data_IF_561506171781
#
_entry.id   IF_561506171781
#
_cell.length_a   1.000
_cell.length_b   1.000
_cell.length_c   1.000
_cell.angle_alpha   90.00
_cell.angle_beta   90.00
_cell.angle_gamma   90.00
#
_symmetry.space_group_name_H-M   'P 1'
#
loop_
_entity.id
_entity.type
_entity.pdbx_description
1 polymer ?
#
# COMPACT_ATOMS: atom_id res chain seq x y z
N UNK A 1 12.53 11.56 -27.21
CA UNK A 1 11.58 11.85 -27.33
C UNK A 1 10.22 12.01 -26.66
N UNK A 2 9.59 13.05 -25.91
CA UNK A 2 8.66 12.79 -25.30
C UNK A 2 7.74 12.95 -25.68
N UNK A 3 7.05 11.46 -25.40
CA UNK A 3 6.24 10.99 -26.08
C UNK A 3 4.83 11.73 -24.87
N UNK A 4 4.10 11.78 -25.34
CA UNK A 4 2.79 12.47 -24.60
C UNK A 4 2.32 11.03 -23.66
N UNK A 5 1.69 11.22 -22.26
CA UNK A 5 1.18 10.25 -21.87
C UNK A 5 -0.21 9.72 -22.32
N UNK A 6 -1.03 10.23 -23.22
CA UNK A 6 -1.68 9.17 -23.99
C UNK A 6 -1.06 8.47 -25.32
N UNK A 7 -0.25 8.96 -25.44
CA UNK A 7 0.57 7.47 -26.41
C UNK A 7 1.00 6.84 -25.99
N UNK A 8 1.99 6.88 -25.02
CA UNK A 8 2.16 6.16 -24.02
C UNK A 8 1.34 4.96 -23.58
N UNK A 9 0.41 5.49 -22.97
CA UNK A 9 -0.95 4.49 -22.79
C UNK A 9 -1.67 3.87 -24.05
N UNK A 10 -1.81 4.22 -25.10
CA UNK A 10 -1.71 3.63 -26.58
C UNK A 10 -1.08 2.71 -26.65
N UNK A 11 0.22 2.50 -26.74
CA UNK A 11 1.46 1.81 -27.14
C UNK A 11 1.16 0.60 -26.16
N UNK A 12 0.61 0.98 -24.32
CA UNK A 12 0.69 0.12 -23.58
C UNK A 12 -0.37 -1.07 -23.70
N UNK A 13 -1.34 -0.57 -24.26
CA UNK A 13 -2.02 -1.89 -24.87
C UNK A 13 -3.81 -1.33 -24.10
N UNK A 14 -3.74 -0.15 -23.08
CA UNK A 14 -4.30 0.38 -22.16
C UNK A 14 -6.43 0.33 -22.95
N UNK A 15 -7.23 0.32 -22.95
CA UNK A 15 -8.41 0.41 -23.22
C UNK A 15 -8.58 2.12 -23.30
N UNK A 16 -9.67 2.38 -24.43
CA UNK A 16 -9.77 3.65 -24.93
C UNK A 16 -10.81 4.29 -23.30
N UNK A 17 -11.53 3.50 -22.86
CA UNK A 17 -12.22 4.08 -20.97
C UNK A 17 -11.05 4.50 -20.32
N UNK A 18 -10.11 3.83 -20.32
CA UNK A 18 -9.09 4.18 -19.48
C UNK A 18 -8.33 5.12 -19.70
N UNK A 19 -7.67 5.58 -20.83
CA UNK A 19 -6.87 6.55 -21.63
C UNK A 19 -7.69 7.85 -21.00
N UNK A 20 -8.73 8.02 -21.77
CA UNK A 20 -10.05 9.11 -21.54
C UNK A 20 -10.12 9.19 -20.40
N UNK A 21 -10.43 8.41 -19.14
CA UNK A 21 -10.46 8.65 -17.64
C UNK A 21 -8.95 9.21 -17.16
N UNK A 22 -8.16 8.63 -17.70
CA UNK A 22 -6.57 9.44 -17.21
C UNK A 22 -6.30 10.88 -17.96
N UNK A 23 -6.86 10.88 -19.19
CA UNK A 23 -6.08 12.12 -20.13
C UNK A 23 -7.51 13.46 -20.42
N UNK A 24 -8.46 13.15 -20.00
CA UNK A 24 -9.86 14.03 -20.56
C UNK A 24 -10.13 13.49 -21.57
N UNK A 25 -9.21 13.20 -23.04
CA UNK A 25 -10.00 12.93 -23.72
C UNK A 25 -11.08 12.54 -24.47
N UNK A 26 -11.80 13.10 -25.59
CA UNK A 26 -12.89 12.53 -25.99
C UNK A 26 -12.48 11.11 -26.66
N UNK A 27 -13.80 10.25 -26.91
CA UNK A 27 -13.65 9.04 -27.69
C UNK A 27 -13.54 9.41 -28.83
N UNK A 28 -13.66 10.42 -29.69
CA UNK A 28 -13.24 10.24 -31.10
C UNK A 28 -11.61 10.96 -31.21
N UNK A 29 -11.33 11.50 -30.24
CA UNK A 29 -9.59 12.10 -30.36
C UNK A 29 -9.23 10.75 -29.54
N UNK A 30 -9.50 9.79 -28.86
CA UNK A 30 -8.62 8.32 -28.76
C UNK A 30 -8.97 7.26 -30.04
N UNK A 31 -9.80 7.42 -30.27
CA UNK A 31 -9.93 6.66 -31.93
C UNK A 31 -8.77 7.19 -33.15
N UNK A 32 -9.04 8.41 -32.87
CA UNK A 32 -8.17 9.50 -34.14
C UNK A 32 -6.33 8.80 -33.55
N UNK A 33 -6.37 8.75 -32.48
CA UNK A 33 -5.11 8.09 -31.72
C UNK A 33 -4.27 7.25 -32.19
N UNK A 34 -5.26 6.34 -31.94
CA UNK A 34 -4.80 4.53 -32.10
C UNK A 34 -5.22 4.67 -33.42
N UNK A 35 -5.80 4.90 -34.30
CA UNK A 35 -5.61 5.10 -35.89
C UNK A 35 -4.11 5.31 -36.22
N UNK A 36 -3.62 6.34 -35.67
CA UNK A 36 -2.61 7.41 -36.47
C UNK A 36 -1.09 6.28 -35.43
N UNK A 37 -1.47 5.99 -34.68
CA UNK A 37 -0.66 4.78 -34.21
C UNK A 37 -0.43 2.98 -34.63
N UNK A 38 -1.45 3.23 -35.75
CA UNK A 38 -1.84 1.27 -36.30
C UNK A 38 -2.31 0.74 -35.23
N UNK A 39 -2.50 0.93 -34.21
CA UNK A 39 -2.99 -0.04 -33.19
C UNK A 39 -4.17 -0.46 -33.28
N UNK A 40 -4.17 -1.58 -33.43
CA UNK A 40 -5.69 -2.55 -33.82
C UNK A 40 -6.22 -3.72 -32.80
N UNK A 41 -6.89 -3.19 -31.78
CA UNK A 41 -6.93 -3.83 -30.64
C UNK A 41 -8.67 -2.87 -30.34
N UNK A 42 -9.45 -4.12 -29.02
CA UNK A 42 -9.98 -3.73 -28.92
C UNK A 42 -10.78 -1.74 -28.25
N UNK A 43 -11.46 -1.28 -29.34
CA UNK A 43 -11.72 0.14 -29.42
C UNK A 43 -12.31 0.84 -28.14
N UNK A 44 -13.32 -0.23 -27.56
CA UNK A 44 -13.91 -0.08 -26.31
C UNK A 44 -15.04 -1.50 -26.12
N UNK A 45 -15.20 -2.57 -25.11
CA UNK A 45 -16.07 -3.33 -24.89
C UNK A 45 -16.40 -3.14 -23.68
N UNK A 46 -17.40 -3.14 -23.26
CA UNK A 46 -18.23 -3.22 -22.19
C UNK A 46 -17.78 -2.46 -20.91
N UNK A 47 -18.31 -2.35 -19.72
CA UNK A 47 -18.12 -1.89 -18.57
C UNK A 47 -16.16 -2.37 -17.88
N UNK A 48 -15.84 -1.69 -17.09
CA UNK A 48 -14.50 -2.18 -16.23
C UNK A 48 -14.81 -2.88 -15.39
N UNK A 49 -14.29 -4.09 -15.31
CA UNK A 49 -14.58 -5.13 -14.11
C UNK A 49 -14.33 -4.26 -12.46
N UNK A 50 -14.77 -4.44 -11.88
CA UNK A 50 -14.27 -4.25 -10.23
C UNK A 50 -13.19 -5.21 -9.64
N UNK A 51 -12.10 -4.83 -8.93
CA UNK A 51 -11.17 -5.61 -8.74
C UNK A 51 -11.88 -6.88 -7.76
N UNK A 52 -12.74 -6.49 -7.38
CA UNK A 52 -13.19 -7.82 -6.59
C UNK A 52 -13.94 -8.71 -7.69
N UNK A 53 -13.90 -8.74 -8.77
CA UNK A 53 -14.04 -10.04 -9.69
C UNK A 53 -12.73 -10.26 -10.23
N UNK A 54 -11.78 -9.89 -10.31
CA UNK A 54 -10.29 -10.13 -11.18
C UNK A 54 -9.82 -10.96 -9.21
N UNK A 55 -10.24 -10.56 -8.47
CA UNK A 55 -9.20 -10.78 -7.18
C UNK A 55 -9.92 -12.35 -6.83
N UNK A 56 -11.30 -12.77 -7.26
CA UNK A 56 -11.69 -13.77 -6.98
C UNK A 56 -11.28 -15.41 -7.00
N UNK A 57 -10.41 -15.13 -7.47
CA UNK A 57 -9.55 -16.68 -7.95
C UNK A 57 -8.00 -16.15 -7.70
N UNK A 58 -7.70 -17.38 -6.56
CA UNK A 58 -6.36 -17.36 -6.12
C UNK A 58 -5.22 -16.81 -6.50
N UNK A 59 -5.06 -17.58 -7.98
CA UNK A 59 -3.96 -17.21 -9.03
C UNK A 59 -3.91 -16.00 -9.44
N UNK A 60 -5.12 -15.39 -9.69
CA UNK A 60 -5.35 -14.04 -10.21
C UNK A 60 -5.08 -12.89 -9.17
N UNK A 61 -5.34 -13.35 -7.89
CA UNK A 61 -5.30 -12.46 -6.73
C UNK A 61 -3.59 -12.54 -6.00
N UNK A 62 -3.04 -13.73 -6.58
CA UNK A 62 -1.38 -13.83 -6.37
C UNK A 62 -0.71 -13.10 -7.49
N UNK A 63 -1.14 -13.23 -8.69
CA UNK A 63 -0.65 -12.70 -9.94
C UNK A 63 -0.90 -10.80 -9.82
N UNK A 64 -2.07 -10.12 -9.15
CA UNK A 64 -2.19 -9.17 -8.39
C UNK A 64 -1.29 -8.44 -7.47
N UNK A 65 -1.48 -9.32 -6.60
CA UNK A 65 -0.11 -9.03 -5.57
C UNK A 65 0.84 -8.51 -5.85
N UNK A 66 1.81 -9.52 -6.57
CA UNK A 66 2.90 -9.31 -7.33
C UNK A 66 3.12 -7.87 -8.24
N UNK A 67 2.04 -7.69 -8.73
CA UNK A 67 1.81 -6.42 -9.33
C UNK A 67 1.55 -4.94 -8.14
N UNK A 68 1.30 -5.46 -7.53
CA UNK A 68 0.90 -4.33 -6.57
C UNK A 68 2.25 -3.96 -5.90
N UNK A 69 2.86 -5.07 -5.00
CA UNK A 69 4.20 -4.54 -4.84
C UNK A 69 4.83 -3.84 -5.60
N UNK A 70 4.97 -4.11 -6.32
CA UNK A 70 5.76 -3.09 -7.36
C UNK A 70 5.25 -1.54 -7.48
N UNK A 71 3.96 -1.43 -8.28
CA UNK A 71 3.17 -0.63 -8.48
C UNK A 71 3.25 0.17 -7.28
N UNK A 72 3.04 -0.02 -5.55
CA UNK A 72 3.14 0.60 -4.41
C UNK A 72 4.61 1.17 -4.17
N UNK A 73 6.09 0.24 -4.54
CA UNK A 73 7.09 0.98 -4.35
C UNK A 73 7.52 1.97 -5.04
N UNK A 74 6.68 1.79 -6.98
CA UNK A 74 7.21 3.29 -7.55
C UNK A 74 6.19 4.47 -7.36
N UNK A 75 5.02 3.93 -7.48
CA UNK A 75 4.22 5.42 -7.31
C UNK A 75 4.35 6.05 -5.93
N UNK A 76 3.98 7.39 -6.40
CA UNK A 76 4.89 8.69 -5.37
C UNK A 76 2.94 8.73 -4.42
N UNK A 77 2.15 8.80 -4.32
CA UNK A 77 1.04 9.10 -4.06
C UNK A 77 -0.47 7.84 -4.21
N UNK A 78 -0.10 6.64 -4.30
CA UNK A 78 -1.25 6.03 -4.91
C UNK A 78 -2.29 5.73 -4.17
N UNK A 79 -2.60 6.38 -2.53
CA UNK A 79 -3.97 6.60 -2.41
C UNK A 79 -4.50 7.86 -2.53
N UNK A 80 -3.83 8.81 -3.19
CA UNK A 80 -4.72 10.41 -3.88
C UNK A 80 -4.54 10.08 -5.56
N UNK A 81 -4.11 9.60 -6.26
CA UNK A 81 -4.45 9.01 -7.87
C UNK A 81 -3.97 8.11 -8.36
N UNK A 82 -3.93 7.46 -9.21
CA UNK A 82 -3.69 6.34 -10.53
C UNK A 82 -2.30 6.78 -11.10
N UNK A 83 -0.64 6.66 -10.25
CA UNK A 83 -0.07 6.96 -10.88
C UNK A 83 0.42 6.10 -12.30
N UNK A 84 -0.19 6.59 -13.23
CA UNK A 84 0.00 5.63 -14.85
C UNK A 84 1.47 5.62 -14.77
N UNK A 85 2.28 6.40 -14.96
CA UNK A 85 3.51 5.69 -14.90
C UNK A 85 4.30 4.92 -14.02
N UNK A 86 4.06 4.59 -12.86
CA UNK A 86 4.17 3.42 -11.85
C UNK A 86 3.33 2.30 -12.39
N UNK A 87 2.12 2.08 -13.11
CA UNK A 87 1.46 1.42 -13.16
C UNK A 87 2.04 1.02 -14.74
N UNK A 88 2.30 1.53 -15.34
CA UNK A 88 2.86 0.72 -16.60
C UNK A 88 4.24 0.14 -16.57
N UNK A 89 5.15 1.14 -15.45
CA UNK A 89 6.77 0.51 -14.69
C UNK A 89 6.26 -0.56 -14.09
N UNK A 90 5.86 -0.54 -13.38
CA UNK A 90 5.47 -1.97 -12.52
C UNK A 90 4.94 -3.52 -13.14
N UNK A 91 3.78 -3.02 -14.17
CA UNK A 91 3.56 -4.06 -14.67
C UNK A 91 4.45 -4.53 -16.15
N UNK A 92 4.91 -3.74 -16.84
CA UNK A 92 6.51 -4.31 -17.32
C UNK A 92 7.38 -5.42 -17.02
N UNK A 93 7.75 -4.61 -15.37
CA UNK A 93 8.51 -5.55 -14.70
C UNK A 93 7.50 -7.04 -14.47
N UNK A 94 6.64 -6.65 -14.27
CA UNK A 94 5.62 -8.03 -13.57
C UNK A 94 5.56 -9.17 -15.04
N UNK A 95 5.36 -8.39 -16.09
CA UNK A 95 4.87 -9.76 -17.38
C UNK A 95 6.89 -10.08 -17.77
N UNK A 96 7.82 -9.41 -17.70
CA UNK A 96 8.95 -10.38 -17.76
C UNK A 96 8.75 -10.94 -16.19
N UNK A 97 8.92 -11.10 -15.56
CA UNK A 97 9.22 -12.10 -14.12
C UNK A 97 7.74 -12.76 -14.25
N UNK A 98 6.88 -12.55 -14.47
CA UNK A 98 5.63 -13.89 -15.19
C UNK A 98 6.14 -14.90 -16.05
N UNK A 99 7.07 -14.49 -17.41
CA UNK A 99 7.34 -14.73 -18.36
C UNK A 99 8.84 -15.76 -17.87
N UNK A 100 9.46 -14.91 -17.28
CA UNK A 100 10.80 -15.58 -16.86
C UNK A 100 10.55 -16.78 -15.56
N UNK A 101 9.89 -17.31 -15.04
CA UNK A 101 9.60 -18.25 -14.66
C UNK A 101 8.87 -19.04 -15.09
N UNK A 102 8.28 -18.97 -16.36
CA UNK A 102 7.33 -19.83 -17.35
C UNK A 102 8.04 -20.06 -18.66
N UNK A 103 9.44 -19.78 -18.58
CA UNK A 103 10.15 -20.36 -19.73
C UNK A 103 10.17 -19.32 -20.89
N UNK A 104 10.01 -18.05 -20.46
CA UNK A 104 9.55 -16.67 -21.78
C UNK A 104 8.12 -17.31 -22.22
N UNK A 105 7.17 -18.68 -21.55
CA UNK A 105 6.20 -18.05 -21.85
C UNK A 105 5.43 -17.45 -21.15
N UNK A 106 3.96 -16.61 -21.79
CA UNK A 106 3.10 -16.04 -20.55
C UNK A 106 1.84 -17.08 -20.22
N UNK A 107 1.35 -17.15 -19.22
CA UNK A 107 -0.05 -18.19 -18.78
C UNK A 107 -1.04 -17.26 -18.99
N UNK A 108 -1.90 -16.93 -20.07
CA UNK A 108 -2.81 -16.87 -20.42
C UNK A 108 -4.14 -16.54 -19.60
N UNK A 109 -4.49 -17.98 -18.72
CA UNK A 109 -5.24 -18.03 -18.10
C UNK A 109 -4.98 -16.77 -16.89
N UNK A 110 -3.47 -16.68 -16.30
CA UNK A 110 -3.67 -16.50 -14.73
C UNK A 110 -2.81 -14.74 -14.81
N UNK A 111 -2.52 -14.59 -16.40
CA UNK A 111 -2.01 -13.38 -16.70
C UNK A 111 -2.99 -12.04 -16.26
N UNK A 112 -2.23 -10.95 -15.71
CA UNK A 112 -2.97 -9.60 -15.04
C UNK A 112 -2.51 -8.67 -16.48
N UNK A 113 -3.59 -8.74 -17.18
CA UNK A 113 -3.38 -7.61 -18.13
C UNK A 113 -3.05 -5.92 -17.87
N UNK A 114 -2.86 -5.24 -18.22
CA UNK A 114 -2.54 -3.89 -17.98
C UNK A 114 -3.93 -3.03 -17.84
N UNK A 115 -5.12 -3.47 -18.14
CA UNK A 115 -6.30 -3.04 -17.81
C UNK A 115 -7.08 -3.08 -16.41
N UNK A 116 -6.47 -4.74 -16.49
CA UNK A 116 -6.87 -4.90 -14.41
C UNK A 116 -5.89 -4.81 -13.95
N UNK A 117 -4.41 -4.45 -14.52
CA UNK A 117 -3.55 -4.08 -13.43
C UNK A 117 -3.94 -2.36 -13.01
N UNK A 118 -4.52 -2.07 -13.66
CA UNK A 118 -5.00 -0.60 -13.55
C UNK A 118 -6.40 -0.55 -12.94
N UNK A 119 -7.26 -1.24 -13.23
CA UNK A 119 -8.51 -1.47 -12.31
C UNK A 119 -8.19 -1.99 -11.00
N UNK A 120 -7.03 -2.84 -10.24
CA UNK A 120 -6.91 -3.13 -9.14
C UNK A 120 -6.17 -2.01 -8.35
N UNK A 121 -5.14 -0.75 -9.01
CA UNK A 121 -4.59 0.00 -8.28
C UNK A 121 -5.99 1.16 -8.54
N UNK A 122 -6.79 1.36 -9.28
CA UNK A 122 -7.79 2.42 -9.47
C UNK A 122 -8.44 2.06 -7.97
N UNK A 123 -9.00 1.04 -7.85
CA UNK A 123 -9.95 0.36 -6.38
C UNK A 123 -8.97 0.44 -5.05
N UNK A 124 -7.31 0.64 -5.13
CA UNK A 124 -6.65 0.47 -4.33
C UNK A 124 -7.08 1.95 -4.10
N UNK A 125 -6.62 2.83 -5.30
CA UNK A 125 -7.01 4.38 -4.27
C UNK A 125 -8.36 4.80 -3.64
N UNK A 126 -9.43 3.97 -3.93
CA UNK A 126 -11.33 4.03 -3.50
C UNK A 126 -11.10 3.59 -2.64
N UNK A 127 -9.83 2.69 -1.88
CA UNK A 127 -10.28 1.33 -0.48
C UNK A 127 -10.96 0.73 -0.96
N UNK A 128 -11.65 0.10 -1.99
CA UNK A 128 -11.99 -1.12 -2.58
C UNK A 128 -11.24 -2.25 -2.53
N UNK A 129 -10.31 -2.18 -2.26
CA UNK A 129 -8.99 -3.15 -2.28
C UNK A 129 -7.95 -3.03 -1.15
N UNK A 130 -6.94 -3.82 -1.07
CA UNK A 130 -6.30 -3.71 0.22
C UNK A 130 -5.03 -4.88 0.44
N UNK A 131 -3.73 -4.20 0.36
CA UNK A 131 -2.62 -5.07 0.87
C UNK A 131 -2.72 -5.61 2.04
N UNK A 132 -2.48 -6.89 2.68
CA UNK A 132 -2.55 -7.40 3.59
C UNK A 132 -1.25 -7.95 3.65
N UNK A 133 -1.16 -8.59 5.06
CA UNK A 133 -0.45 -9.12 4.94
C UNK A 133 -0.31 -11.10 5.48
N UNK A 134 0.18 -12.06 5.36
CA UNK A 134 -0.84 -13.59 5.56
C UNK A 134 -0.14 -13.64 7.16
N UNK A 135 -0.84 -13.84 8.36
CA UNK A 135 -0.40 -14.68 9.55
C UNK A 135 0.69 -15.81 9.25
N UNK A 136 0.76 -16.58 8.49
CA UNK A 136 0.99 -17.80 8.40
C UNK A 136 2.54 -17.81 7.64
N UNK A 137 2.67 -17.54 6.51
CA UNK A 137 3.95 -17.26 5.47
C UNK A 137 4.00 -16.09 5.66
N UNK A 138 3.74 -15.00 5.93
CA UNK A 138 4.51 -13.48 6.12
C UNK A 138 4.28 -12.93 4.81
N UNK A 139 3.80 -13.47 3.54
CA UNK A 139 3.37 -12.67 2.38
C UNK A 139 2.79 -11.69 2.47
N UNK A 140 2.47 -10.47 1.64
CA UNK A 140 1.93 -9.48 1.87
C UNK A 140 0.83 -10.04 0.39
N UNK A 141 -0.25 -9.88 0.20
CA UNK A 141 -0.97 -9.95 -0.86
C UNK A 141 -2.45 -8.76 -0.65
N UNK A 142 -2.58 -8.89 -2.60
CA UNK A 142 -3.88 -7.85 -2.43
C UNK A 142 -5.26 -8.64 -2.09
N UNK A 143 -6.14 -8.08 -1.61
CA UNK A 143 -7.62 -8.36 -1.47
C UNK A 143 -8.42 -7.42 -1.23
N UNK A 144 -10.04 -8.08 -2.11
CA UNK A 144 -11.30 -7.01 -1.81
C UNK A 144 -11.84 -7.30 -0.34
N UNK A 145 -11.89 -5.49 -0.55
CA UNK A 145 -12.65 -5.38 1.38
C UNK A 145 -14.42 -6.30 1.12
N UNK A 146 -14.51 -6.63 -0.26
CA UNK A 146 -16.07 -7.51 -0.07
C UNK A 146 -15.66 -9.03 -0.61
N UNK A 147 -14.49 -8.97 -0.48
CA UNK A 147 -14.36 -10.42 0.09
C UNK A 147 -14.15 -11.19 1.51
N UNK A 148 -15.37 -11.77 2.19
CA UNK A 148 -15.47 -11.93 3.25
C UNK A 148 -14.37 -13.26 3.91
N UNK A 149 -13.41 -13.76 2.84
CA UNK A 149 -12.28 -14.16 3.55
C UNK A 149 -10.79 -13.92 3.50
N UNK A 150 -10.77 -13.25 2.94
CA UNK A 150 -9.31 -12.38 2.65
C UNK A 150 -8.46 -12.96 2.64
N UNK A 151 -8.14 -14.32 2.35
CA UNK A 151 -7.12 -15.41 2.81
C UNK A 151 -5.94 -15.22 1.65
N UNK A 152 -4.87 -15.39 2.58
CA UNK A 152 -4.22 -15.74 1.52
C UNK A 152 -4.21 -16.38 0.03
N UNK A 153 -3.65 -16.27 -1.02
CA UNK A 153 -3.86 -16.97 -2.39
C UNK A 153 -2.76 -18.25 -1.86
N UNK A 154 -1.82 -17.80 -1.29
CA UNK A 154 -1.09 -19.28 -1.61
C UNK A 154 -1.12 -20.39 -0.30
N UNK A 155 -1.02 -19.80 0.87
CA UNK A 155 -1.37 -21.28 1.80
C UNK A 155 -2.71 -21.40 2.61
N UNK A 156 -3.34 -20.38 2.28
CA UNK A 156 -4.79 -20.38 2.45
C UNK A 156 -5.17 -20.38 3.89
N UNK A 157 -4.21 -19.47 4.53
CA UNK A 157 -3.89 -19.11 5.76
C UNK A 157 -5.26 -17.81 6.04
N UNK A 158 -5.36 -17.97 7.44
CA UNK A 158 -6.61 -16.85 8.01
C UNK A 158 -6.17 -15.59 7.82
N UNK A 159 -6.53 -15.02 7.54
CA UNK A 159 -6.46 -13.28 8.08
C UNK A 159 -6.93 -13.20 9.59
N UNK A 160 -6.00 -12.64 10.11
CA UNK A 160 -6.07 -12.25 11.64
C UNK A 160 -5.89 -11.21 11.48
N UNK A 161 -6.34 -10.13 11.38
CA UNK A 161 -6.59 -8.37 11.51
C UNK A 161 -7.79 -7.73 10.80
N UNK A 162 -8.25 -7.47 11.93
CA UNK A 162 -9.81 -7.15 11.67
C UNK A 162 -10.30 -5.87 11.82
N UNK A 163 -9.04 -4.98 11.25
CA UNK A 163 -9.26 -3.57 10.92
C UNK A 163 -9.27 -3.64 9.58
N UNK A 164 -10.06 -3.30 9.07
CA UNK A 164 -10.81 -3.12 7.19
C UNK A 164 -9.77 -1.93 6.95
N UNK A 165 -8.86 -1.46 7.82
CA UNK A 165 -8.15 -0.06 7.34
C UNK A 165 -6.57 -0.10 7.51
N UNK A 166 -6.14 -1.17 8.41
CA UNK A 166 -4.82 -1.02 8.38
C UNK A 166 -4.01 -1.79 7.13
N UNK A 167 -3.64 -1.04 6.28
CA UNK A 167 -3.07 -1.16 4.62
C UNK A 167 -2.64 -0.24 3.80
N UNK A 168 -1.04 -0.20 4.43
CA UNK A 168 -0.23 0.61 3.13
C UNK A 168 -0.14 1.68 3.09
N UNK A 169 -1.35 2.54 4.10
CA UNK A 169 -1.32 4.10 4.03
C UNK A 169 -0.49 4.78 5.21
N UNK A 170 -0.07 3.36 5.85
CA UNK A 170 0.58 4.01 7.26
C UNK A 170 2.11 3.47 7.37
N UNK A 171 3.10 3.63 6.79
CA UNK A 171 4.14 3.54 7.32
C UNK A 171 4.95 4.57 7.57
N UNK A 172 4.80 4.01 8.86
CA UNK A 172 5.41 5.21 10.47
C UNK A 172 6.31 6.09 9.48
N UNK A 173 6.13 7.29 9.10
CA UNK A 173 7.11 8.00 8.54
C UNK A 173 7.74 9.40 10.12
N UNK A 174 8.96 9.19 10.45
CA UNK A 174 9.19 9.85 11.14
C UNK A 174 11.01 9.62 11.14
N UNK A 175 11.30 11.46 10.88
CA UNK A 175 13.02 11.36 10.92
C UNK A 175 13.65 11.28 12.22
N UNK A 176 12.54 11.03 13.90
CA UNK A 176 13.33 10.88 14.76
C UNK A 176 13.95 10.07 15.21
N UNK A 177 14.83 9.18 16.17
CA UNK A 177 15.48 8.80 17.08
C UNK A 177 14.46 8.30 17.63
N UNK A 178 14.25 7.17 18.48
CA UNK A 178 14.17 6.01 19.52
C UNK A 178 13.85 7.00 20.98
N UNK A 179 15.04 7.60 21.17
CA UNK A 179 15.58 8.60 22.25
C UNK A 179 14.48 9.77 22.35
N UNK A 180 14.87 10.49 20.82
CA UNK A 180 14.05 11.66 21.18
C UNK A 180 12.51 11.33 20.85
N UNK A 181 12.03 10.27 20.47
CA UNK A 181 10.63 10.31 20.90
C UNK A 181 10.31 9.50 22.24
N UNK A 182 10.99 9.62 23.09
CA UNK A 182 10.95 9.05 24.55
C UNK A 182 10.83 10.40 25.17
N UNK A 183 12.31 11.35 24.56
CA UNK A 183 11.98 12.27 25.16
C UNK A 183 10.84 13.52 25.28
N UNK A 184 10.27 13.51 24.30
CA UNK A 184 8.95 14.26 23.39
C UNK A 184 7.75 14.23 24.45
N UNK A 185 8.12 12.06 25.16
CA UNK A 185 6.71 11.90 25.92
C UNK A 185 6.46 13.01 27.10
N UNK A 186 7.42 13.49 27.58
CA UNK A 186 7.44 14.76 28.90
C UNK A 186 6.37 16.15 28.70
N UNK A 187 6.82 16.87 27.55
CA UNK A 187 6.42 17.78 26.98
C UNK A 187 4.85 17.48 26.20
N UNK A 188 5.00 16.60 25.85
CA UNK A 188 3.45 16.32 25.53
C UNK A 188 2.38 16.16 26.60
N UNK A 189 3.01 15.56 27.45
CA UNK A 189 2.12 15.03 28.71
C UNK A 189 2.16 16.60 29.26
N UNK A 190 3.17 17.27 29.58
CA UNK A 190 3.03 18.62 30.28
C UNK A 190 1.85 19.98 29.41
N UNK A 191 2.07 19.90 28.33
CA UNK A 191 1.07 20.09 27.73
C UNK A 191 -0.66 20.07 27.70
N UNK A 192 -0.50 18.64 27.56
CA UNK A 192 -2.13 17.91 27.49
C UNK A 192 -2.50 18.56 28.69
N UNK A 193 -1.55 18.21 29.95
CA UNK A 193 -2.13 18.53 31.52
C UNK A 193 -2.62 20.04 31.68
N UNK A 194 -1.92 21.21 31.04
CA UNK A 194 -2.23 22.65 31.08
C UNK A 194 -3.36 22.55 29.74
N UNK A 195 -4.52 21.88 29.35
CA UNK A 195 -5.51 21.95 28.62
C UNK A 195 -5.18 22.54 27.07
N UNK A 196 -3.90 22.33 26.95
CA UNK A 196 -3.84 22.76 24.97
C UNK A 196 -4.34 21.09 24.59
N UNK A 197 -4.72 21.63 23.21
CA UNK A 197 -5.63 20.46 22.45
C UNK A 197 -4.36 20.17 21.65
N UNK A 198 -4.69 18.73 20.41
CA UNK A 198 -3.80 17.78 19.94
C UNK A 198 -3.12 18.54 19.21
N UNK A 199 -4.26 19.81 18.38
CA UNK A 199 -3.09 20.64 16.86
C UNK A 199 -2.12 21.64 17.29
N UNK A 200 -2.56 22.07 18.45
CA UNK A 200 -1.90 23.05 19.39
C UNK A 200 -0.28 22.43 19.73
N UNK A 201 -0.40 21.25 20.21
CA UNK A 201 1.26 20.14 20.34
C UNK A 201 1.79 20.04 19.73
N UNK A 202 0.86 19.32 18.57
CA UNK A 202 1.33 19.15 17.09
C UNK A 202 2.59 19.67 16.56
N UNK A 203 1.67 21.21 16.50
CA UNK A 203 1.99 22.64 16.05
C UNK A 203 3.50 23.14 16.56
N UNK A 204 3.45 23.29 18.18
CA UNK A 204 4.25 23.45 18.88
C UNK A 204 5.58 22.66 19.09
N UNK A 205 5.54 21.20 18.88
CA UNK A 205 6.33 20.26 19.11
C UNK A 205 6.68 19.44 17.38
N UNK A 206 5.92 20.53 16.92
CA UNK A 206 6.32 19.41 15.87
C UNK A 206 6.38 18.31 15.18
N UNK A 207 5.12 17.99 16.17
CA UNK A 207 4.51 16.35 15.58
C UNK A 207 3.62 16.42 14.60
N UNK A 208 3.85 14.80 13.76
CA UNK A 208 2.97 14.34 13.32
C UNK A 208 2.11 13.47 14.27
N UNK A 209 0.72 13.23 13.59
CA UNK A 209 -0.28 12.77 14.64
C UNK A 209 -0.09 11.01 15.14
N UNK A 210 1.07 10.24 14.63
CA UNK A 210 1.37 9.28 14.74
C UNK A 210 2.16 9.19 15.80
N UNK A 211 3.09 10.20 16.19
CA UNK A 211 3.99 10.57 17.07
C UNK A 211 3.57 10.89 18.36
N UNK A 212 2.54 12.08 18.21
CA UNK A 212 1.98 12.41 19.35
C UNK A 212 0.74 11.11 19.97
N UNK A 213 0.23 10.53 19.47
CA UNK A 213 0.02 9.68 19.75
C UNK A 213 0.68 8.29 20.62
N UNK A 214 1.72 8.18 19.88
CA UNK A 214 3.21 7.11 20.30
C UNK A 214 3.57 7.84 21.80
N UNK A 215 3.79 9.31 21.77
CA UNK A 215 4.03 10.26 22.60
C UNK A 215 3.37 9.87 24.42
N UNK A 216 1.99 9.79 23.58
CA UNK A 216 0.81 9.92 24.73
C UNK A 216 1.13 8.44 25.03
N UNK A 217 1.12 7.55 24.30
CA UNK A 217 1.59 5.78 24.68
C UNK A 217 2.68 5.60 25.80
N UNK A 218 3.81 6.23 25.31
CA UNK A 218 4.96 6.04 26.13
C UNK A 218 5.21 7.11 27.54
N UNK A 219 4.30 8.05 27.25
CA UNK A 219 4.00 8.68 28.75
C UNK A 219 3.08 7.65 30.10
N UNK A 220 2.82 6.28 29.60
CA UNK A 220 1.95 5.42 30.34
C UNK A 220 2.83 4.46 30.76
N UNK A 221 4.26 4.44 30.53
CA UNK A 221 5.45 3.56 30.51
C UNK A 221 6.42 3.71 31.80
N UNK A 222 6.91 3.02 32.50
CA UNK A 222 8.27 3.15 33.16
C UNK A 222 9.69 3.35 32.61
N UNK A 223 10.74 4.27 33.42
CA UNK A 223 11.80 4.55 33.40
C UNK A 223 12.97 3.13 32.79
N UNK A 224 12.60 2.00 33.05
CA UNK A 224 12.93 0.80 32.71
C UNK A 224 12.48 0.47 31.85
N UNK A 225 11.44 0.24 30.94
CA UNK A 225 10.59 0.08 29.97
C UNK A 225 11.52 1.05 28.90
N UNK A 226 11.70 2.21 29.10
CA UNK A 226 12.57 3.13 27.76
C UNK A 226 13.54 2.62 27.44
N UNK A 227 14.57 2.18 28.76
CA UNK A 227 15.84 1.70 28.28
C UNK A 227 15.53 0.22 27.47
N UNK A 228 15.16 -0.93 28.12
CA UNK A 228 14.22 -1.93 26.78
C UNK A 228 13.64 -1.08 25.61
N UNK A 229 13.00 -0.40 25.12
CA UNK A 229 12.62 0.34 23.96
C UNK A 229 14.07 0.71 23.25
N UNK A 230 14.88 1.00 23.83
CA UNK A 230 16.26 1.43 23.06
C UNK A 230 16.73 0.69 22.57
N UNK A 231 16.76 -0.53 23.29
CA UNK A 231 17.52 -1.87 22.84
C UNK A 231 16.77 -3.00 22.10
N UNK A 232 15.45 -2.74 21.90
CA UNK A 232 14.76 -3.36 20.63
C UNK A 232 14.42 -3.04 19.40
N UNK A 233 14.57 -1.40 19.48
CA UNK A 233 14.43 -0.72 17.96
C UNK A 233 15.28 -0.16 17.79
N UNK A 234 15.78 -0.37 16.50
CA UNK A 234 17.06 0.43 16.13
C UNK A 234 17.02 1.66 15.51
N UNK A 235 15.40 2.32 15.22
CA UNK A 235 15.59 3.47 14.65
C UNK A 235 13.67 3.62 14.88
N UNK A 236 13.37 4.87 15.15
CA UNK A 236 11.84 5.79 15.52
C UNK A 236 10.77 5.20 14.45
N UNK A 237 11.59 4.45 13.24
CA UNK A 237 10.56 4.34 12.21
C UNK A 237 9.77 2.55 12.47
N UNK A 238 10.93 2.19 13.46
CA UNK A 238 10.41 0.61 13.19
C UNK A 238 9.49 0.63 15.26
N UNK A 239 9.77 1.55 15.73
CA UNK A 239 9.31 1.81 17.24
C UNK A 239 7.52 2.27 16.91
N UNK A 240 7.74 3.39 15.92
CA UNK A 240 6.23 3.86 15.58
C UNK A 240 5.59 3.15 14.65
N UNK A 241 6.02 1.98 13.81
CA UNK A 241 5.46 1.51 13.08
C UNK A 241 4.86 0.12 14.37
N UNK A 242 5.85 -0.31 14.84
CA UNK A 242 5.25 -1.41 15.92
C UNK A 242 4.18 -0.60 16.92
N UNK A 243 4.24 0.61 17.33
CA UNK A 243 2.89 0.92 18.08
C UNK A 243 1.54 1.45 17.22
N UNK A 244 1.86 1.20 16.19
CA UNK A 244 0.62 1.50 14.89
C UNK A 244 0.34 0.14 15.32
N UNK A 245 0.61 -0.73 14.86
CA UNK A 245 0.32 -2.00 14.71
C UNK A 245 -0.14 -2.74 15.97
N UNK A 246 0.58 -2.74 17.06
CA UNK A 246 -0.17 -3.66 18.34
C UNK A 246 -0.19 -2.29 19.49
N UNK A 247 -0.58 -0.78 19.26
CA UNK A 247 -0.96 -0.52 20.09
C UNK A 247 0.31 -0.70 21.53
N UNK A 248 -0.73 0.08 22.71
CA UNK A 248 0.27 -0.38 24.03
C UNK A 248 1.35 -1.59 24.12
N UNK A 249 0.47 -2.54 23.34
CA UNK A 249 0.89 -3.73 23.53
C UNK A 249 3.15 -3.59 22.80
N UNK A 250 3.01 -3.04 21.89
CA UNK A 250 4.02 -2.67 21.44
C UNK A 250 5.38 -2.21 22.74
N UNK A 251 4.62 -1.45 23.00
CA UNK A 251 5.44 -0.37 24.68
C UNK A 251 5.77 -1.59 25.71
N UNK A 252 4.79 -2.71 25.95
CA UNK A 252 5.30 -3.89 26.95
C UNK A 252 5.37 -4.68 26.66
N UNK A 253 7.10 -4.97 27.38
CA UNK A 253 7.73 -5.90 27.31
C UNK A 253 6.85 -7.23 27.73
N UNK A 254 6.42 -8.68 27.13
CA UNK A 254 6.48 -9.90 27.69
C UNK A 254 7.35 -10.30 28.37
N UNK A 255 7.42 -11.04 29.90
CA UNK A 255 8.74 -11.57 30.62
C UNK A 255 8.83 -12.88 29.84
N UNK A 256 8.09 -13.68 28.47
CA UNK A 256 8.70 -14.34 27.38
C UNK A 256 9.80 -14.36 26.57
N UNK A 257 10.10 -12.51 26.67
CA UNK A 257 11.49 -12.06 25.50
C UNK A 257 12.18 -12.20 26.37
N UNK A 258 12.65 -12.34 27.48
CA UNK A 258 14.02 -12.47 28.35
C UNK A 258 14.58 -13.89 28.29
N UNK A 259 13.98 -14.69 28.21
CA UNK A 259 14.49 -16.32 27.91
C UNK A 259 15.48 -16.34 26.46
N UNK A 260 15.60 -15.85 25.81
CA UNK A 260 16.14 -16.12 24.71
C UNK A 260 17.49 -15.10 24.27
N UNK A 261 18.14 -13.99 25.69
CA UNK A 261 19.37 -13.46 25.28
C UNK A 261 20.48 -14.10 26.40
#
# INVERSE_FOLDING_TARGET
MDTTLDVRMARCGFRSAIIRAQTGLTRKQVASLRKRLGIIGPAESGPLPQAHSILSGKSKAMEASLFMLNYLYLAKAPRMEVDIDAVIAAHDQYVHCHAAIRNGRVDLDNFLDIDDAWVVTRDYRALEVMMRSCSGCHIQFVSSIHDNRQCCPICNGAVVRSDVFACDAQIAVTDRSVAELIELASPVLKFKNWGATQIEICKELRLNNDEYSLCQGLSKITKAQFAMLTQRYSNGVELLTAFKQDGLSALKVSPAALAVA
#
